data_IF_982305310330
#
_entry.id   IF_982305310330
#
_cell.length_a   1.000
_cell.length_b   1.000
_cell.length_c   1.000
_cell.angle_alpha   90.00
_cell.angle_beta   90.00
_cell.angle_gamma   90.00
#
_symmetry.space_group_name_H-M   'P 1'
#
loop_
_entity.id
_entity.type
_entity.pdbx_description
1 polymer ?
#
# COMPACT_ATOMS: atom_id res chain seq x y z
N UNK A 1 7.73 49.85 -10.19
CA UNK A 1 6.06 48.96 -10.94
C UNK A 1 6.29 47.96 -9.74
N UNK A 2 5.11 47.68 -9.27
CA UNK A 2 5.58 46.61 -8.01
C UNK A 2 4.34 45.69 -8.93
N UNK A 3 4.60 44.21 -8.99
CA UNK A 3 3.81 43.43 -10.05
C UNK A 3 2.88 42.75 -8.29
N UNK A 4 1.86 43.39 -8.04
CA UNK A 4 1.01 43.03 -7.53
C UNK A 4 0.02 41.32 -7.96
N UNK A 5 1.09 39.64 -7.90
CA UNK A 5 -0.05 38.61 -8.03
C UNK A 5 -1.18 38.18 -7.36
N UNK A 6 -2.37 37.54 -7.83
CA UNK A 6 -3.63 37.24 -7.08
C UNK A 6 -3.56 35.89 -7.41
N UNK A 7 -3.54 34.82 -6.53
CA UNK A 7 -3.81 33.29 -6.62
C UNK A 7 -5.57 32.95 -6.22
N UNK A 8 -6.08 32.36 -6.50
CA UNK A 8 -7.17 32.07 -5.88
C UNK A 8 -7.26 30.48 -5.37
N UNK A 9 -7.38 30.80 -4.23
CA UNK A 9 -7.32 29.51 -3.33
C UNK A 9 -8.74 28.69 -3.57
N UNK A 10 -9.90 29.03 -3.79
CA UNK A 10 -10.88 28.44 -3.74
C UNK A 10 -12.04 28.91 -4.78
N UNK A 11 -12.08 28.42 -5.79
CA UNK A 11 -13.15 28.81 -6.81
C UNK A 11 -14.51 28.58 -6.37
N UNK A 12 -14.98 28.21 -5.41
CA UNK A 12 -16.24 28.67 -4.53
C UNK A 12 -16.96 29.66 -4.07
N UNK A 13 -15.93 30.29 -3.17
CA UNK A 13 -16.07 31.19 -2.13
C UNK A 13 -15.06 32.57 -3.01
N UNK A 14 -14.23 32.43 -4.15
CA UNK A 14 -13.51 33.17 -4.60
C UNK A 14 -12.79 33.47 -3.12
N UNK A 15 -12.24 32.74 -2.28
CA UNK A 15 -10.90 33.22 -1.54
C UNK A 15 -9.91 33.75 -2.58
N UNK A 16 -8.89 34.58 -2.34
CA UNK A 16 -8.07 34.92 -2.86
C UNK A 16 -6.95 35.12 -1.60
N UNK A 17 -5.46 34.42 -2.11
CA UNK A 17 -4.37 34.96 -1.85
C UNK A 17 -3.85 36.35 -2.37
N UNK A 18 -3.76 37.65 -2.25
CA UNK A 18 -2.52 38.77 -2.95
C UNK A 18 -1.29 38.98 -2.63
N UNK A 19 -0.83 37.93 -3.66
CA UNK A 19 0.61 38.21 -3.59
C UNK A 19 0.92 39.61 -3.74
N UNK A 20 0.80 40.61 -2.64
CA UNK A 20 1.05 42.26 -3.24
C UNK A 20 2.24 42.73 -1.91
N UNK A 21 3.05 43.40 -2.27
CA UNK A 21 4.20 43.98 -1.15
C UNK A 21 5.07 44.02 -2.14
N UNK A 22 6.02 45.19 -1.60
CA UNK A 22 7.33 45.57 -2.38
C UNK A 22 8.05 44.49 -2.85
N UNK A 23 8.37 44.08 -3.72
CA UNK A 23 9.77 43.59 -4.32
C UNK A 23 10.80 44.32 -3.57
N UNK A 24 11.41 43.71 -1.90
CA UNK A 24 12.54 44.09 -1.65
C UNK A 24 13.36 43.85 -2.35
N UNK A 25 14.08 45.40 -3.06
CA UNK A 25 15.49 44.76 -3.90
C UNK A 25 16.52 44.78 -3.21
N UNK A 26 16.99 43.70 -3.90
CA UNK A 26 18.06 42.25 -3.16
C UNK A 26 18.87 43.42 -2.88
N UNK A 27 19.48 43.41 -1.39
CA UNK A 27 20.45 43.85 -1.34
C UNK A 27 21.80 43.46 -1.75
N UNK A 28 22.15 44.46 -2.01
CA UNK A 28 23.60 44.50 -2.64
C UNK A 28 24.68 43.47 -1.91
N UNK A 29 25.30 42.39 -2.80
CA UNK A 29 26.01 41.78 -1.86
C UNK A 29 27.35 42.51 -1.54
N UNK A 30 27.95 43.08 -2.09
CA UNK A 30 28.90 43.75 -2.43
C UNK A 30 28.86 44.92 -0.65
N UNK A 31 27.53 45.05 -0.39
CA UNK A 31 26.95 45.88 1.05
C UNK A 31 27.62 44.94 2.01
N UNK A 32 26.97 43.70 1.77
CA UNK A 32 26.92 42.58 3.01
C UNK A 32 28.63 42.29 3.09
N UNK A 33 29.28 42.10 2.04
CA UNK A 33 30.78 41.92 2.23
C UNK A 33 31.31 42.77 2.85
N UNK A 34 31.32 44.17 1.98
CA UNK A 34 32.08 45.69 2.57
C UNK A 34 31.75 45.56 4.39
N UNK A 35 32.54 46.45 5.35
CA UNK A 35 32.08 47.13 6.24
C UNK A 35 31.11 48.38 6.11
N UNK A 36 30.26 48.22 5.42
CA UNK A 36 29.15 49.45 5.38
C UNK A 36 28.14 49.23 6.71
N UNK A 37 28.04 50.98 7.33
CA UNK A 37 27.57 51.14 8.01
C UNK A 37 26.32 51.62 7.70
N UNK A 38 24.78 51.31 8.33
CA UNK A 38 23.45 51.95 7.52
C UNK A 38 23.57 53.32 8.09
N UNK A 39 23.48 54.26 7.68
CA UNK A 39 23.08 55.44 8.37
C UNK A 39 21.69 55.83 8.94
N UNK A 40 21.61 56.10 10.38
CA UNK A 40 20.29 56.21 11.29
C UNK A 40 18.34 56.10 10.21
N UNK A 41 18.93 57.32 9.50
CA UNK A 41 17.54 56.87 8.49
C UNK A 41 17.12 55.43 7.62
N UNK A 42 18.55 55.03 7.32
CA UNK A 42 18.42 53.88 6.72
C UNK A 42 18.27 52.83 7.78
N UNK A 43 18.86 52.66 8.77
CA UNK A 43 18.53 51.68 9.81
C UNK A 43 16.85 51.51 9.82
N UNK A 44 15.96 52.96 10.19
CA UNK A 44 15.06 53.00 10.54
C UNK A 44 13.96 52.27 9.41
N UNK A 45 14.33 52.33 7.84
CA UNK A 45 13.99 51.96 6.96
C UNK A 45 14.16 50.33 6.91
N UNK A 46 15.19 49.77 6.84
CA UNK A 46 15.80 48.42 6.72
C UNK A 46 14.40 47.83 8.09
N UNK A 47 14.63 48.23 9.11
CA UNK A 47 13.74 48.00 10.22
C UNK A 47 12.35 47.95 10.14
N UNK A 48 11.70 49.09 9.47
CA UNK A 48 10.63 48.65 9.43
C UNK A 48 9.99 47.54 8.14
N UNK A 49 11.17 47.53 7.28
CA UNK A 49 10.95 46.40 6.30
C UNK A 49 11.05 44.90 6.77
N UNK A 50 12.02 44.94 7.59
CA UNK A 50 11.81 43.60 8.16
C UNK A 50 10.61 43.40 9.15
N UNK A 51 10.18 44.23 9.44
CA UNK A 51 9.16 44.16 10.55
C UNK A 51 7.82 43.45 9.22
N UNK A 52 7.68 44.52 8.44
CA UNK A 52 6.56 43.83 7.25
C UNK A 52 6.74 42.95 6.61
N UNK A 53 7.91 42.55 6.53
CA UNK A 53 8.59 40.84 5.86
C UNK A 53 8.02 40.07 6.57
N UNK A 54 8.58 40.42 8.09
CA UNK A 54 7.34 39.24 9.09
C UNK A 54 6.43 38.87 9.50
N UNK A 55 5.45 39.86 9.00
CA UNK A 55 4.06 39.91 9.26
C UNK A 55 3.45 39.42 7.16
N UNK A 56 4.72 39.46 6.46
CA UNK A 56 3.89 38.38 5.52
C UNK A 56 4.34 37.20 5.15
N UNK A 57 5.56 37.00 5.45
CA UNK A 57 5.59 35.26 6.26
C UNK A 57 5.02 34.54 7.11
N UNK A 58 4.61 35.25 8.32
CA UNK A 58 3.40 34.63 9.04
C UNK A 58 2.44 34.34 8.48
N UNK A 59 1.79 35.41 7.77
CA UNK A 59 0.65 35.47 6.90
C UNK A 59 0.67 33.74 5.75
N UNK A 60 1.84 34.15 5.00
CA UNK A 60 1.94 33.08 4.45
C UNK A 60 2.17 31.44 4.72
N UNK A 61 2.81 31.23 5.81
CA UNK A 61 2.78 30.15 6.70
C UNK A 61 1.35 30.00 7.46
N UNK A 62 1.01 30.57 8.21
CA UNK A 62 -0.67 30.12 8.39
C UNK A 62 -1.66 30.00 7.30
N UNK A 63 -1.56 30.88 5.79
CA UNK A 63 -2.41 29.85 4.61
C UNK A 63 -2.14 28.67 3.62
N UNK A 64 -0.62 28.31 4.50
CA UNK A 64 0.23 27.10 3.87
C UNK A 64 -0.23 26.28 4.84
N UNK A 65 -0.42 26.04 5.98
CA UNK A 65 -0.94 25.48 6.86
C UNK A 65 -2.31 25.04 7.34
N UNK A 66 -3.33 26.16 6.91
CA UNK A 66 -4.82 25.69 6.11
C UNK A 66 -4.97 24.97 5.17
N UNK A 67 -3.92 25.14 3.98
CA UNK A 67 -4.21 24.25 2.87
C UNK A 67 -3.88 23.12 2.78
N UNK A 68 -3.07 22.78 3.39
CA UNK A 68 -2.35 21.50 4.16
C UNK A 68 -3.30 20.15 4.83
N UNK A 69 -3.85 21.25 5.91
CA UNK A 69 -5.26 20.76 6.34
C UNK A 69 -5.78 19.95 5.57
N UNK A 70 -6.33 21.11 4.90
CA UNK A 70 -7.86 20.87 4.03
C UNK A 70 -7.18 19.76 2.99
N UNK A 71 -6.39 19.47 2.28
CA UNK A 71 -5.56 18.89 1.27
C UNK A 71 -5.91 17.35 2.43
N UNK A 72 -4.80 17.28 3.62
CA UNK A 72 -4.44 16.42 4.24
C UNK A 72 -6.56 15.59 4.34
N UNK A 73 -7.40 16.56 4.74
CA UNK A 73 -8.61 15.84 5.10
C UNK A 73 -9.28 15.49 3.53
N UNK A 74 -9.18 16.22 2.51
CA UNK A 74 -9.89 15.90 1.36
C UNK A 74 -8.86 14.25 0.46
N UNK A 75 -8.00 14.26 0.81
CA UNK A 75 -6.85 13.06 0.93
C UNK A 75 -7.45 11.84 1.58
N UNK A 76 -7.90 12.33 2.69
CA UNK A 76 -8.57 11.11 4.09
C UNK A 76 -9.66 10.38 3.06
N UNK A 77 -11.13 11.67 3.23
CA UNK A 77 -12.17 11.25 2.48
C UNK A 77 -11.93 10.41 1.12
N UNK A 78 -11.39 10.74 0.17
CA UNK A 78 -10.81 10.18 -0.98
C UNK A 78 -10.72 8.62 -0.92
N UNK A 79 -9.35 8.57 0.34
CA UNK A 79 -8.63 7.03 0.28
C UNK A 79 -9.96 6.27 0.95
N UNK A 80 -10.83 6.85 1.94
CA UNK A 80 -12.02 6.00 2.68
C UNK A 80 -13.55 5.81 1.77
N UNK A 81 -13.48 6.72 0.49
CA UNK A 81 -14.29 5.72 -0.48
C UNK A 81 -13.98 5.27 -1.59
N UNK A 82 -12.63 5.09 -1.82
CA UNK A 82 -11.69 4.23 -2.58
C UNK A 82 -12.22 2.81 -1.75
N UNK A 83 -11.92 2.49 -0.50
CA UNK A 83 -12.63 1.29 0.18
C UNK A 83 -13.78 0.67 0.31
N UNK A 84 -14.46 2.15 0.63
CA UNK A 84 -16.08 1.68 0.79
C UNK A 84 -16.41 1.46 -0.65
N UNK A 85 -15.55 1.91 -2.08
CA UNK A 85 -16.36 0.94 -3.33
C UNK A 85 -15.52 -0.24 -3.69
N UNK A 86 -14.36 -0.74 -3.38
CA UNK A 86 -13.89 -1.93 -3.08
C UNK A 86 -14.72 -2.51 -2.44
N UNK A 87 -14.76 -2.80 -1.56
CA UNK A 87 -15.73 -3.00 -0.62
C UNK A 87 -16.74 -3.79 -1.55
N UNK A 88 -18.22 -2.40 -2.09
CA UNK A 88 -19.34 -3.07 -2.82
C UNK A 88 -18.77 -3.24 -3.99
N UNK A 89 -17.64 -3.50 -4.80
CA UNK A 89 -17.21 -4.31 -5.58
C UNK A 89 -16.97 -5.93 -5.56
N UNK A 90 -16.13 -5.93 -4.07
CA UNK A 90 -16.31 -6.82 -3.82
C UNK A 90 -17.28 -7.99 -3.63
N UNK A 91 -18.46 -6.92 -2.96
CA UNK A 91 -19.59 -7.88 -2.69
C UNK A 91 -20.09 -8.45 -3.19
N UNK A 92 -20.39 -7.14 -4.93
CA UNK A 92 -21.19 -7.58 -6.30
C UNK A 92 -20.04 -8.66 -7.46
N UNK A 93 -18.97 -9.11 -6.43
CA UNK A 93 -18.05 -9.57 -7.80
C UNK A 93 -19.23 -10.89 -7.92
N UNK A 94 -19.06 -11.87 -9.15
CA UNK A 94 -19.52 -12.97 -9.40
C UNK A 94 -19.29 -14.19 -8.58
N UNK A 95 -18.03 -14.16 -8.00
CA UNK A 95 -17.52 -15.81 -7.04
C UNK A 95 -18.58 -15.84 -6.31
N UNK A 96 -18.99 -15.19 -5.36
CA UNK A 96 -20.41 -15.00 -4.31
C UNK A 96 -21.84 -15.22 -4.85
N UNK A 97 -21.81 -15.43 -6.01
CA UNK A 97 -23.19 -15.63 -7.08
C UNK A 97 -22.70 -16.76 -7.06
N UNK A 98 -21.47 -17.95 -7.47
CA UNK A 98 -21.68 -19.01 -7.62
C UNK A 98 -22.62 -19.97 -6.85
N UNK A 99 -23.31 -20.90 -7.31
CA UNK A 99 -23.38 -21.77 -6.56
C UNK A 99 -22.53 -22.88 -5.59
N UNK A 100 -22.43 -23.47 -4.72
CA UNK A 100 -21.38 -24.02 -3.95
C UNK A 100 -21.07 -25.10 -4.83
N UNK A 101 -21.68 -26.34 -5.19
CA UNK A 101 -21.42 -27.29 -6.18
C UNK A 101 -20.34 -27.07 -7.55
N UNK A 102 -20.80 -25.58 -7.98
CA UNK A 102 -19.95 -25.23 -8.76
C UNK A 102 -18.33 -24.77 -7.86
N UNK A 103 -18.77 -24.19 -7.30
CA UNK A 103 -17.44 -23.32 -6.82
C UNK A 103 -16.67 -24.90 -6.24
N UNK A 104 -17.22 -25.93 -5.40
CA UNK A 104 -16.18 -27.63 -5.50
C UNK A 104 -15.52 -27.82 -6.92
N UNK A 105 -16.59 -27.94 -7.96
CA UNK A 105 -15.62 -28.37 -9.04
C UNK A 105 -14.87 -27.53 -9.58
N UNK A 106 -14.40 -26.28 -9.20
CA UNK A 106 -13.76 -25.52 -9.71
C UNK A 106 -12.54 -25.87 -8.52
N UNK A 107 -12.87 -25.91 -7.57
CA UNK A 107 -11.88 -25.94 -6.38
C UNK A 107 -11.18 -27.34 -6.81
N UNK A 108 -11.83 -28.73 -6.80
CA UNK A 108 -11.74 -30.37 -7.71
C UNK A 108 -10.47 -30.17 -8.46
N UNK A 109 -11.20 -29.22 -9.66
CA UNK A 109 -9.86 -29.02 -10.74
C UNK A 109 -8.55 -28.62 -10.79
N UNK A 110 -8.37 -27.06 -10.00
CA UNK A 110 -7.53 -26.55 -9.42
C UNK A 110 -6.49 -27.48 -8.75
N UNK A 111 -7.09 -28.62 -7.27
CA UNK A 111 -6.22 -29.26 -6.01
C UNK A 111 -6.18 -30.99 -7.32
N UNK A 112 -6.72 -31.22 -8.28
CA UNK A 112 -6.57 -32.39 -8.54
C UNK A 112 -5.44 -32.55 -10.30
N UNK A 113 -5.36 -31.26 -10.62
CA UNK A 113 -4.50 -31.33 -11.99
C UNK A 113 -3.21 -30.93 -11.16
N UNK A 114 -1.82 -31.54 -11.85
CA UNK A 114 -0.77 -31.11 -11.18
C UNK A 114 -0.03 -30.01 -11.73
N UNK A 115 -1.28 -28.88 -11.83
CA UNK A 115 -1.25 -27.56 -11.79
C UNK A 115 -1.81 -26.93 -10.82
N UNK A 116 -0.90 -27.13 -9.83
CA UNK A 116 -1.21 -26.10 -8.09
C UNK A 116 -0.51 -24.93 -9.24
N UNK A 117 -1.20 -23.78 -8.22
CA UNK A 117 -1.01 -22.08 -8.35
C UNK A 117 0.48 -22.77 -8.31
N UNK A 118 1.27 -22.19 -9.54
CA UNK A 118 2.82 -22.30 -9.89
C UNK A 118 3.26 -21.18 -8.99
N UNK A 119 3.37 -21.11 -7.89
CA UNK A 119 4.45 -20.16 -7.48
C UNK A 119 4.63 -19.11 -8.16
N UNK A 120 4.75 -17.94 -8.49
CA UNK A 120 6.05 -17.61 -9.58
C UNK A 120 7.22 -16.96 -8.94
N UNK A 121 7.89 -18.22 -9.87
CA UNK A 121 9.84 -17.89 -9.44
C UNK A 121 9.85 -16.55 -9.35
N UNK A 122 10.58 -17.09 -7.31
CA UNK A 122 11.32 -15.58 -6.87
C UNK A 122 12.73 -15.21 -7.75
N UNK A 123 12.83 -14.37 -8.58
CA UNK A 123 13.16 -13.73 -9.23
C UNK A 123 14.44 -14.91 -9.96
N UNK A 124 14.88 -15.15 -10.86
CA UNK A 124 16.35 -15.71 -11.88
C UNK A 124 17.61 -15.18 -11.33
N UNK A 125 17.90 -15.73 -10.13
CA UNK A 125 19.67 -15.31 -9.59
C UNK A 125 20.03 -16.49 -10.61
N UNK A 126 20.75 -15.91 -11.70
CA UNK A 126 21.62 -16.70 -12.57
C UNK A 126 22.90 -17.46 -11.47
N UNK A 127 22.72 -18.58 -11.28
CA UNK A 127 24.31 -19.34 -10.55
C UNK A 127 23.89 -20.64 -9.43
N UNK A 128 22.55 -20.63 -8.73
CA UNK A 128 22.29 -21.59 -7.57
C UNK A 128 22.05 -22.71 -8.05
N UNK A 129 21.90 -24.20 -7.78
CA UNK A 129 21.45 -25.45 -8.13
C UNK A 129 19.58 -25.64 -8.01
N UNK A 130 19.52 -25.93 -8.87
CA UNK A 130 17.99 -26.36 -8.30
C UNK A 130 17.40 -27.04 -7.22
N UNK A 131 17.21 -25.83 -6.15
CA UNK A 131 16.41 -26.29 -5.01
C UNK A 131 15.31 -26.07 -5.13
N UNK A 132 14.80 -27.24 -5.42
CA UNK A 132 12.88 -27.39 -6.11
C UNK A 132 12.08 -27.38 -4.56
N UNK A 133 12.21 -26.22 -3.91
CA UNK A 133 11.10 -25.64 -3.10
C UNK A 133 9.82 -25.93 -3.37
N UNK A 134 9.30 -27.11 -3.28
CA UNK A 134 8.03 -27.15 -4.17
C UNK A 134 7.15 -27.73 -2.63
N UNK A 135 6.52 -26.94 -2.10
CA UNK A 135 5.62 -27.24 -1.27
C UNK A 135 3.69 -26.80 -1.65
N UNK A 136 3.25 -27.44 -2.41
CA UNK A 136 2.10 -27.46 -3.36
C UNK A 136 0.74 -28.29 -2.41
N UNK A 137 0.59 -26.59 -1.43
CA UNK A 137 -0.56 -26.87 -0.32
C UNK A 137 -2.01 -25.96 -1.21
N UNK A 138 -1.91 -26.36 -2.34
CA UNK A 138 -3.68 -25.83 -2.76
C UNK A 138 -4.59 -25.27 -2.39
N UNK A 139 -5.28 -26.53 -1.52
CA UNK A 139 -6.31 -26.52 -1.00
C UNK A 139 -6.55 -25.75 0.52
N UNK A 140 -5.23 -25.96 1.02
CA UNK A 140 -4.76 -24.64 2.23
C UNK A 140 -4.33 -22.98 1.72
N UNK A 141 -3.80 -22.94 0.33
CA UNK A 141 -3.76 -21.55 -0.09
C UNK A 141 -5.48 -20.83 -0.46
N UNK A 142 -6.35 -21.58 -1.23
CA UNK A 142 -7.66 -21.84 -1.07
C UNK A 142 -8.91 -20.77 0.15
N UNK A 143 -8.00 -22.07 1.10
CA UNK A 143 -9.20 -21.41 2.11
C UNK A 143 -8.49 -20.28 3.16
N UNK A 144 -7.44 -19.55 2.45
CA UNK A 144 -6.90 -18.12 3.07
C UNK A 144 -7.79 -17.18 2.14
N UNK A 145 -8.78 -17.35 1.15
CA UNK A 145 -8.52 -16.34 0.15
C UNK A 145 -9.92 -15.52 1.05
N UNK A 146 -11.02 -16.41 1.73
CA UNK A 146 -12.31 -15.74 2.11
C UNK A 146 -12.71 -16.76 3.13
N UNK A 147 -13.21 -16.29 4.29
CA UNK A 147 -14.25 -17.11 5.16
C UNK A 147 -15.11 -18.04 4.69
N UNK A 148 -15.61 -17.57 3.80
CA UNK A 148 -16.72 -18.35 2.37
C UNK A 148 -16.29 -19.76 2.15
N UNK A 149 -14.64 -19.32 1.31
CA UNK A 149 -13.97 -20.56 1.01
C UNK A 149 -13.35 -21.40 1.80
N UNK A 150 -12.74 -20.57 2.78
CA UNK A 150 -12.47 -21.78 4.02
C UNK A 150 -13.50 -22.72 4.48
N UNK A 151 -15.03 -21.98 4.59
CA UNK A 151 -16.23 -22.74 5.10
C UNK A 151 -16.30 -24.33 4.20
N UNK A 152 -16.31 -23.74 2.84
CA UNK A 152 -16.62 -24.51 1.08
C UNK A 152 -15.45 -25.82 1.59
N UNK A 153 -14.15 -25.22 1.71
CA UNK A 153 -12.67 -26.20 1.74
C UNK A 153 -12.63 -27.39 2.55
N UNK A 154 -13.10 -26.77 4.21
CA UNK A 154 -12.70 -27.73 5.32
C UNK A 154 -14.39 -28.77 5.55
N UNK A 155 -15.43 -28.27 4.88
CA UNK A 155 -16.78 -29.76 4.43
C UNK A 155 -15.85 -30.21 3.32
N UNK A 156 -15.08 -30.78 2.65
CA UNK A 156 -14.93 -31.09 2.03
C UNK A 156 -13.50 -31.74 1.67
N UNK A 157 -13.24 -32.63 2.51
CA UNK A 157 -12.39 -33.76 2.87
C UNK A 157 -11.33 -34.11 1.36
N UNK A 158 -12.70 -34.83 0.44
CA UNK A 158 -11.58 -34.78 -0.69
C UNK A 158 -10.60 -33.59 -1.10
N UNK A 159 -11.19 -32.48 -0.99
CA UNK A 159 -10.09 -31.41 -1.32
C UNK A 159 -8.58 -31.41 -0.79
N UNK A 160 -8.74 -31.80 0.29
CA UNK A 160 -7.29 -32.20 1.35
C UNK A 160 -7.10 -33.56 0.44
N UNK A 161 -7.22 -34.57 0.21
CA UNK A 161 -6.56 -35.68 -0.11
C UNK A 161 -5.21 -35.44 -1.12
N UNK A 162 -4.79 -33.95 -1.96
CA UNK A 162 -3.55 -34.03 -2.87
C UNK A 162 -2.34 -32.93 -2.08
N UNK A 163 -1.53 -33.37 -1.96
CA UNK A 163 -0.42 -32.41 -1.23
C UNK A 163 0.90 -33.10 -1.90
N UNK A 164 1.59 -31.83 -2.62
CA UNK A 164 2.69 -31.75 -2.97
C UNK A 164 3.88 -31.61 -2.26
N UNK A 165 4.82 -32.28 -1.41
CA UNK A 165 5.75 -31.69 -0.08
C UNK A 165 7.58 -32.41 -0.80
N UNK A 166 8.24 -31.83 -0.91
CA UNK A 166 9.52 -32.13 -0.98
C UNK A 166 10.50 -32.80 0.15
N UNK A 167 10.18 -34.02 0.17
CA UNK A 167 10.54 -34.46 1.80
C UNK A 167 11.74 -34.50 1.99
N UNK A 168 12.89 -34.32 1.42
CA UNK A 168 14.73 -33.75 1.33
C UNK A 168 14.75 -32.48 2.22
N UNK A 169 12.88 -31.72 2.59
CA UNK A 169 13.21 -30.44 3.08
C UNK A 169 12.67 -30.44 4.66
N UNK A 170 12.42 -31.73 4.95
CA UNK A 170 11.84 -32.04 6.25
C UNK A 170 13.19 -32.70 7.44
N UNK A 171 13.85 -33.22 6.72
CA UNK A 171 15.45 -33.83 7.56
C UNK A 171 16.38 -32.29 7.72
N UNK A 172 15.75 -30.96 7.20
CA UNK A 172 16.57 -29.75 7.97
C UNK A 172 15.79 -29.21 9.10
N UNK A 173 16.77 -29.13 10.21
CA UNK A 173 16.18 -29.27 11.54
C UNK A 173 15.44 -27.48 11.47
N UNK A 174 15.90 -27.02 10.59
CA UNK A 174 15.21 -25.17 11.07
C UNK A 174 13.75 -25.29 10.26
N UNK A 175 13.04 -26.13 9.11
CA UNK A 175 12.50 -26.18 8.62
C UNK A 175 10.99 -27.47 8.66
N UNK A 176 12.08 -28.41 9.60
CA UNK A 176 10.53 -29.92 9.60
C UNK A 176 9.51 -29.62 10.08
N UNK A 177 9.42 -28.67 11.29
CA UNK A 177 8.44 -28.86 12.27
C UNK A 177 6.80 -28.41 11.58
N UNK A 178 6.81 -26.92 10.69
CA UNK A 178 6.28 -26.33 9.70
C UNK A 178 5.45 -27.45 8.84
N UNK A 179 6.61 -28.23 8.01
CA UNK A 179 6.30 -29.00 7.13
C UNK A 179 5.64 -30.36 7.67
N UNK A 180 5.59 -31.31 9.14
CA UNK A 180 5.20 -31.71 9.84
C UNK A 180 3.34 -31.19 10.44
N UNK A 181 3.23 -30.08 10.30
CA UNK A 181 2.11 -29.34 10.93
C UNK A 181 1.33 -29.46 9.67
N UNK A 182 1.80 -29.14 8.25
CA UNK A 182 1.38 -28.79 7.01
C UNK A 182 0.83 -30.40 6.68
N UNK A 183 1.58 -31.45 6.87
CA UNK A 183 1.07 -32.75 6.60
C UNK A 183 0.00 -33.53 7.61
N UNK A 184 0.35 -33.21 8.80
CA UNK A 184 -0.89 -33.21 9.74
C UNK A 184 -1.83 -32.83 9.18
N UNK A 185 -1.81 -31.64 9.24
CA UNK A 185 -3.30 -30.74 8.64
C UNK A 185 -4.01 -31.42 7.66
N UNK A 186 -3.24 -31.89 6.76
CA UNK A 186 -3.84 -32.32 5.33
C UNK A 186 -4.47 -34.24 5.57
N UNK A 187 -3.59 -34.49 6.86
CA UNK A 187 -4.04 -36.18 7.34
C UNK A 187 -4.81 -36.23 7.98
N UNK A 188 -5.09 -34.82 8.76
CA UNK A 188 -6.76 -34.57 9.82
C UNK A 188 -7.96 -34.26 9.13
N UNK A 189 -7.82 -33.45 7.77
CA UNK A 189 -9.27 -32.80 7.14
C UNK A 189 -8.91 -33.51 6.02
N UNK A 190 -7.80 -34.19 5.05
CA UNK A 190 -8.81 -35.39 4.10
C UNK A 190 -9.75 -36.81 4.64
N UNK A 191 -9.52 -36.47 6.13
CA UNK A 191 -10.39 -37.95 6.85
C UNK A 191 -10.67 -39.33 6.24
N UNK A 192 -11.43 -40.04 5.82
CA UNK A 192 -11.36 -41.13 5.09
C UNK A 192 -10.91 -40.93 3.51
N UNK A 193 -10.61 -39.75 3.17
CA UNK A 193 -9.89 -39.42 1.23
C UNK A 193 -8.42 -40.20 1.65
N UNK A 194 -7.94 -40.84 0.74
CA UNK A 194 -6.87 -41.36 0.94
C UNK A 194 -5.94 -40.35 0.23
N UNK A 195 -4.89 -39.94 1.16
CA UNK A 195 -3.49 -38.91 0.86
C UNK A 195 -2.77 -39.08 -0.10
N UNK A 196 -2.70 -38.55 -1.39
CA UNK A 196 -1.61 -38.77 -2.36
C UNK A 196 -0.74 -37.41 -2.34
N UNK A 197 0.64 -38.13 -1.29
CA UNK A 197 1.60 -37.67 -1.40
C UNK A 197 2.32 -37.77 -2.61
N UNK A 198 2.61 -35.97 -3.21
CA UNK A 198 3.50 -36.05 -4.64
C UNK A 198 5.10 -35.66 -3.77
N UNK A 199 6.21 -36.88 -4.01
CA UNK A 199 7.53 -36.52 -3.50
C UNK A 199 8.33 -36.20 -4.37
#
# INVERSE_FOLDING_TARGET
>A
MSFSSSTVLCDRCHATLVVGGPSLPPVAQERLRNHDVPSDTETSRITALIDQTELDINRYESEIAKLEDTLATLRARRHELKRYQGEYKTLLSPVRRLPIDILLEIFSAVCSESGGLYMPKTRKVLGQPKDHYIITATTLVLSQICSFWRGVVENSPRLWSTLAVNLALVTDSTKGDGIQALVDLYLIRSSSFPLSLDI
#
